data_IF_086566097198
#
_entry.id   IF_086566097198
#
_cell.length_a   1.000
_cell.length_b   1.000
_cell.length_c   1.000
_cell.angle_alpha   90.00
_cell.angle_beta   90.00
_cell.angle_gamma   90.00
#
_symmetry.space_group_name_H-M   'P 1'
#
loop_
_entity.id
_entity.type
_entity.pdbx_description
1 polymer ?
#
# COMPACT_ATOMS: atom_id res chain seq x y z
N UNK A 1 -14.26 -12.92 8.35
CA UNK A 1 -13.32 -13.74 8.93
C UNK A 1 -13.81 -14.51 9.72
N UNK A 2 -12.62 -15.26 9.65
CA UNK A 2 -12.96 -16.95 10.13
C UNK A 2 -12.06 -16.92 11.44
N UNK A 3 -11.80 -16.70 12.68
CA UNK A 3 -10.83 -17.12 13.82
C UNK A 3 -10.54 -18.51 13.88
N UNK A 4 -11.63 -19.26 13.94
CA UNK A 4 -11.71 -20.55 14.29
C UNK A 4 -11.30 -20.71 15.73
N UNK A 5 -11.06 -21.47 16.47
CA UNK A 5 -10.69 -21.72 17.81
C UNK A 5 -9.66 -21.04 18.27
N UNK A 6 -10.17 -19.89 19.18
CA UNK A 6 -8.63 -19.23 19.68
C UNK A 6 -8.72 -19.48 21.24
N UNK A 7 -7.70 -19.11 21.76
CA UNK A 7 -7.19 -19.40 23.70
C UNK A 7 -8.32 -17.53 23.75
N UNK A 8 -8.73 -17.49 25.16
CA UNK A 8 -8.80 -16.11 26.00
C UNK A 8 -8.11 -15.28 25.54
N UNK A 9 -7.05 -15.06 26.14
CA UNK A 9 -5.70 -13.92 25.56
C UNK A 9 -5.56 -13.41 24.51
N UNK A 10 -6.13 -14.27 22.99
CA UNK A 10 -5.78 -14.05 21.37
C UNK A 10 -7.32 -13.27 21.07
N UNK A 11 -8.28 -13.66 22.03
CA UNK A 11 -9.69 -13.08 21.78
C UNK A 11 -9.45 -11.92 22.78
N UNK A 12 -8.73 -11.37 23.90
CA UNK A 12 -8.57 -10.46 24.59
C UNK A 12 -8.09 -9.19 23.27
N UNK A 13 -6.86 -9.88 23.01
CA UNK A 13 -5.76 -8.98 21.96
C UNK A 13 -6.70 -8.65 20.74
N UNK A 14 -7.68 -9.30 20.91
CA UNK A 14 -8.40 -8.73 19.08
C UNK A 14 -9.67 -8.25 19.21
N UNK A 15 -10.12 -7.97 20.76
CA UNK A 15 -11.05 -7.03 21.15
C UNK A 15 -10.31 -5.84 21.35
N UNK A 16 -9.39 -5.45 22.10
CA UNK A 16 -8.45 -4.92 22.76
C UNK A 16 -7.55 -3.93 21.05
N UNK A 17 -7.35 -4.91 20.12
CA UNK A 17 -6.76 -4.01 19.09
C UNK A 17 -8.27 -3.32 18.09
N UNK A 18 -9.58 -3.88 18.00
CA UNK A 18 -10.82 -3.58 17.67
C UNK A 18 -10.83 -2.08 18.16
N UNK A 19 -10.86 -1.95 18.86
CA UNK A 19 -10.65 -0.49 19.63
C UNK A 19 -10.10 0.66 19.32
N UNK A 20 -8.97 0.21 19.39
CA UNK A 20 -7.61 0.74 18.54
C UNK A 20 -8.03 1.45 16.89
N UNK A 21 -8.29 0.35 16.16
CA UNK A 21 -9.01 0.36 14.88
C UNK A 21 -10.14 1.71 14.88
N UNK A 22 -11.15 1.37 15.75
CA UNK A 22 -11.80 2.28 15.56
C UNK A 22 -11.65 3.62 16.19
N UNK A 23 -10.31 3.58 16.60
CA UNK A 23 -9.97 5.45 17.03
C UNK A 23 -9.86 5.88 15.20
N UNK A 24 -9.33 5.52 14.51
CA UNK A 24 -9.02 5.80 13.29
C UNK A 24 -10.26 6.12 12.21
N UNK A 25 -11.19 5.81 12.78
CA UNK A 25 -12.66 6.20 12.20
C UNK A 25 -12.79 5.69 10.42
N UNK A 26 -11.63 4.90 9.83
CA UNK A 26 -12.27 4.41 8.72
C UNK A 26 -13.37 3.94 8.47
N UNK A 27 -14.17 4.37 7.58
CA UNK A 27 -15.90 3.98 6.96
C UNK A 27 -15.91 2.56 6.85
N UNK A 28 -16.92 2.67 6.98
CA UNK A 28 -17.58 1.42 6.41
C UNK A 28 -17.56 1.18 4.50
N UNK A 29 -17.10 -0.04 4.19
CA UNK A 29 -17.33 -0.28 2.69
C UNK A 29 -18.80 -0.26 2.25
N UNK A 30 -19.32 0.30 1.06
CA UNK A 30 -20.34 0.31 0.59
C UNK A 30 -20.49 -0.07 -1.08
N UNK A 31 -20.75 -1.45 -1.42
CA UNK A 31 -21.01 -1.64 -2.39
C UNK A 31 -21.29 -0.36 -3.64
N UNK A 32 -20.24 -0.24 -5.26
CA UNK A 32 -20.58 0.38 -5.83
C UNK A 32 -20.90 2.16 -5.52
N UNK A 33 -20.52 2.64 -4.12
CA UNK A 33 -20.40 3.81 -3.66
C UNK A 33 -18.48 4.09 -3.18
N UNK A 34 -18.29 3.40 -2.35
CA UNK A 34 -16.69 3.72 -1.85
C UNK A 34 -16.08 2.70 -2.24
N UNK A 35 -14.54 2.77 -2.25
CA UNK A 35 -13.66 2.23 -1.84
C UNK A 35 -12.78 2.56 -0.55
N UNK A 36 -12.30 1.44 0.13
CA UNK A 36 -11.33 1.99 0.93
C UNK A 36 -10.25 1.10 0.76
N UNK A 37 -8.86 1.95 0.53
CA UNK A 37 -7.68 1.42 -0.22
C UNK A 37 -6.39 2.13 0.76
N UNK A 38 -5.91 0.77 0.83
CA UNK A 38 -4.36 1.25 1.55
C UNK A 38 -3.06 0.57 1.43
N UNK A 39 -2.13 0.95 1.89
CA UNK A 39 -0.94 0.15 1.68
C UNK A 39 -0.05 -0.25 3.56
N UNK A 40 0.17 -0.96 3.52
CA UNK A 40 1.38 -0.94 4.94
C UNK A 40 3.01 -2.14 4.13
N UNK A 41 3.88 -1.18 4.79
CA UNK A 41 5.23 -2.06 5.43
C UNK A 41 4.80 -3.21 6.41
N UNK A 42 4.97 -4.28 5.98
CA UNK A 42 4.81 -5.43 6.88
C UNK A 42 6.12 -5.58 7.73
N UNK A 43 6.99 -5.30 8.55
CA UNK A 43 8.52 -5.16 8.93
C UNK A 43 8.40 -7.00 8.34
N UNK A 44 9.42 -7.19 7.87
CA UNK A 44 10.41 -8.95 7.18
C UNK A 44 8.84 -9.72 7.04
N UNK A 45 7.65 -9.74 6.40
CA UNK A 45 6.69 -10.93 6.81
C UNK A 45 6.99 -12.15 6.21
N UNK A 46 7.08 -12.88 6.88
CA UNK A 46 7.29 -14.40 6.55
C UNK A 46 8.87 -14.59 6.60
N UNK A 47 10.03 -13.80 7.03
CA UNK A 47 11.02 -14.39 7.48
C UNK A 47 11.10 -15.43 8.80
N UNK A 48 10.37 -14.85 9.76
CA UNK A 48 10.51 -15.57 11.15
C UNK A 48 8.81 -16.06 11.12
N UNK A 49 8.50 -17.12 11.72
CA UNK A 49 7.01 -17.17 11.76
C UNK A 49 6.59 -16.43 12.72
N UNK A 50 5.22 -15.94 12.65
CA UNK A 50 4.52 -14.66 13.82
C UNK A 50 3.92 -15.82 14.62
N UNK A 51 3.46 -15.16 15.69
CA UNK A 51 2.70 -15.98 16.62
C UNK A 51 1.20 -16.01 16.16
N UNK A 52 0.50 -17.03 16.90
CA UNK A 52 -1.15 -16.73 16.78
C UNK A 52 -1.45 -15.85 16.63
N UNK A 53 -1.55 -14.68 17.64
CA UNK A 53 -2.12 -13.68 17.96
C UNK A 53 -1.81 -12.65 17.05
N UNK A 54 -0.63 -12.50 16.40
CA UNK A 54 -0.16 -11.11 15.26
C UNK A 54 -1.02 -12.13 13.99
N UNK A 55 -1.15 -12.82 13.61
CA UNK A 55 -1.62 -13.60 12.52
C UNK A 55 -3.05 -13.23 12.47
N UNK A 56 -4.00 -13.09 13.74
CA UNK A 56 -5.15 -12.37 13.96
C UNK A 56 -5.29 -10.99 13.79
N UNK A 57 -4.49 -10.28 14.25
CA UNK A 57 -3.89 -8.65 14.84
C UNK A 57 -3.91 -8.16 13.13
N UNK A 58 -2.97 -8.74 12.47
CA UNK A 58 -2.77 -8.39 11.02
C UNK A 58 -4.10 -8.72 10.13
N UNK A 59 -4.42 -10.13 10.30
CA UNK A 59 -5.81 -9.84 9.47
C UNK A 59 -7.24 -9.04 10.07
N UNK A 60 -7.45 -8.58 11.60
CA UNK A 60 -7.88 -7.82 11.72
C UNK A 60 -7.48 -5.84 10.99
N UNK A 61 -6.64 -5.31 10.96
CA UNK A 61 -5.93 -4.22 10.55
C UNK A 61 -5.86 -4.72 8.92
N UNK A 62 -5.86 -5.89 8.45
CA UNK A 62 -6.11 -5.55 6.71
C UNK A 62 -7.50 -5.38 6.49
N UNK A 63 -8.42 -6.44 7.05
CA UNK A 63 -10.11 -6.75 7.51
C UNK A 63 -10.51 -4.90 7.41
N UNK A 64 -9.82 -3.75 7.48
CA UNK A 64 -9.99 -2.28 7.45
C UNK A 64 -10.17 -1.82 6.11
N UNK A 65 -9.66 -2.51 5.31
CA UNK A 65 -9.38 -2.18 3.55
C UNK A 65 -10.21 -3.73 2.57
N UNK A 66 -10.52 -2.67 1.52
CA UNK A 66 -11.33 -3.39 0.60
C UNK A 66 -10.35 -3.64 -0.39
N UNK A 67 -8.88 -3.25 -0.42
CA UNK A 67 -7.67 -3.60 -0.95
C UNK A 67 -6.23 -2.80 -0.44
N UNK A 68 -5.57 -3.39 -0.47
CA UNK A 68 -4.19 -3.21 0.54
C UNK A 68 -2.87 -3.70 -0.27
N UNK A 69 -2.07 -2.75 -0.59
CA UNK A 69 -0.74 -3.42 -0.40
C UNK A 69 0.20 -3.44 0.26
N UNK A 70 0.43 -4.59 0.83
CA UNK A 70 1.97 -4.89 1.24
C UNK A 70 3.08 -4.96 0.64
N UNK A 71 4.23 -4.28 1.48
CA UNK A 71 5.33 -4.78 1.49
C UNK A 71 6.16 -5.27 2.32
N UNK A 72 7.86 -6.03 2.00
CA UNK A 72 8.15 -6.68 2.82
C UNK A 72 7.70 -7.86 3.40
N UNK A 73 6.82 -8.55 1.83
CA UNK A 73 6.27 -9.94 1.62
C UNK A 73 7.22 -10.96 1.59
N UNK A 74 7.99 -11.90 2.14
CA UNK A 74 8.80 -12.78 2.01
C UNK A 74 9.02 -13.43 1.12
N UNK A 75 9.73 -14.45 1.01
CA UNK A 75 10.38 -15.61 0.18
C UNK A 75 8.83 -16.67 0.75
N UNK A 76 9.07 -16.61 1.94
CA UNK A 76 7.91 -17.92 2.33
C UNK A 76 6.63 -16.89 2.86
N UNK A 77 5.48 -17.63 1.64
CA UNK A 77 4.24 -16.97 1.81
C UNK A 77 2.95 -17.63 3.04
N UNK A 78 3.35 -18.83 4.57
CA UNK A 78 2.93 -19.20 5.42
C UNK A 78 2.24 -18.69 5.77
N UNK A 79 3.00 -17.37 6.26
CA UNK A 79 1.68 -16.40 7.48
C UNK A 79 1.14 -15.46 6.52
N UNK A 80 1.36 -15.14 5.34
CA UNK A 80 0.37 -14.42 4.75
C UNK A 80 -0.97 -15.34 4.26
N UNK A 81 -0.40 -17.12 3.87
CA UNK A 81 -2.03 -17.77 3.47
C UNK A 81 -2.44 -17.71 5.05
N UNK A 82 -1.42 -17.84 6.19
CA UNK A 82 -2.24 -17.94 7.83
C UNK A 82 -3.03 -16.54 7.98
N UNK A 83 -2.78 -15.14 7.39
CA UNK A 83 -3.63 -14.20 7.27
C UNK A 83 -4.99 -14.42 6.44
N UNK A 84 -4.55 -14.50 5.13
CA UNK A 84 -5.95 -15.13 4.60
C UNK A 84 -6.65 -16.32 4.76
N UNK A 85 -6.53 -17.12 5.29
CA UNK A 85 -7.36 -18.21 5.88
C UNK A 85 -8.14 -17.48 6.82
N UNK A 86 -7.26 -16.61 8.10
CA UNK A 86 -8.26 -15.80 8.75
C UNK A 86 -9.61 -14.39 8.64
N UNK A 87 -9.21 -13.94 7.23
CA UNK A 87 -9.90 -13.01 6.93
C UNK A 87 -10.99 -13.65 6.09
N UNK A 88 -11.13 -14.87 5.21
CA UNK A 88 -11.97 -15.31 5.12
C UNK A 88 -12.37 -15.81 3.11
N UNK A 89 -12.75 -16.70 3.12
CA UNK A 89 -12.81 -17.28 1.42
C UNK A 89 -12.92 -16.55 0.50
N UNK A 90 -13.48 -14.99 0.89
CA UNK A 90 -13.70 -14.02 -0.51
C UNK A 90 -12.27 -13.33 -0.67
N UNK A 91 -10.81 -13.06 0.27
CA UNK A 91 -9.94 -12.09 0.01
C UNK A 91 -8.82 -13.36 -0.96
N UNK A 92 -8.75 -12.72 -1.86
CA UNK A 92 -7.50 -12.64 -2.75
C UNK A 92 -6.34 -12.43 -2.78
N UNK A 93 -5.40 -12.81 -3.31
CA UNK A 93 -3.95 -12.07 -3.62
C UNK A 93 -3.00 -11.63 -4.66
N UNK A 94 -2.65 -10.64 -5.44
CA UNK A 94 -2.21 -10.95 -6.79
C UNK A 94 -0.73 -10.53 -5.75
N UNK A 95 0.62 -11.20 -6.11
CA UNK A 95 2.04 -11.11 -6.01
C UNK A 95 3.15 -10.77 -6.94
N UNK A 96 3.72 -9.55 -6.70
CA UNK A 96 4.73 -9.45 -7.32
C UNK A 96 6.01 -11.02 -7.33
N UNK A 97 6.72 -11.22 -8.14
CA UNK A 97 7.81 -12.19 -8.09
C UNK A 97 8.89 -11.60 -7.08
N UNK A 98 10.13 -12.25 -6.56
CA UNK A 98 10.77 -12.13 -5.50
C UNK A 98 12.23 -12.40 -6.62
N UNK A 99 13.05 -11.39 -6.03
CA UNK A 99 15.02 -11.98 -6.38
C UNK A 99 15.39 -12.35 -5.76
N UNK A 100 16.12 -13.45 -5.88
CA UNK A 100 16.93 -14.56 -5.16
C UNK A 100 18.21 -14.15 -4.27
N UNK A 101 18.69 -13.26 -4.97
CA UNK A 101 19.88 -12.38 -4.31
C UNK A 101 19.34 -11.42 -3.82
N UNK A 102 20.93 -11.11 -2.69
CA UNK A 102 20.84 -10.38 -1.09
C UNK A 102 20.34 -9.14 -2.02
N UNK A 103 20.46 -8.76 -3.05
CA UNK A 103 20.26 -7.30 -3.88
C UNK A 103 18.65 -7.11 -3.15
N UNK A 104 17.82 -7.70 -4.30
CA UNK A 104 16.11 -7.67 -3.27
C UNK A 104 15.69 -8.14 -2.14
N UNK A 105 17.07 -8.31 -1.39
CA UNK A 105 16.19 -9.00 -0.05
C UNK A 105 15.69 -10.33 -0.27
N UNK A 106 15.14 -10.76 -1.17
CA UNK A 106 14.24 -11.51 -1.58
C UNK A 106 12.26 -10.99 -0.67
N UNK A 107 12.17 -10.54 -1.11
CA UNK A 107 11.09 -9.73 -0.88
C UNK A 107 9.95 -9.45 -2.00
N UNK A 108 8.36 -9.49 -1.67
CA UNK A 108 7.47 -8.98 -2.75
C UNK A 108 7.01 -7.55 -2.42
N UNK A 109 6.07 -7.70 -3.36
CA UNK A 109 4.84 -6.99 -3.36
C UNK A 109 3.76 -8.06 -3.16
N UNK A 110 2.50 -7.30 -2.38
CA UNK A 110 1.31 -8.13 -2.78
C UNK A 110 0.11 -7.25 -2.47
N UNK A 111 -0.95 -7.23 -3.03
CA UNK A 111 -2.02 -6.42 -3.05
C UNK A 111 -3.27 -7.68 -2.60
N UNK A 112 -3.64 -7.47 -1.47
CA UNK A 112 -4.51 -8.72 -1.10
C UNK A 112 -5.70 -7.45 -1.07
N UNK A 113 -6.93 -8.23 -1.41
CA UNK A 113 -8.69 -7.31 -1.67
C UNK A 113 -9.77 -8.31 -1.27
N UNK A 114 -10.84 -7.71 -1.09
CA UNK A 114 -12.43 -8.71 -0.50
C UNK A 114 -12.45 -8.29 -2.30
N UNK A 115 -12.42 -9.60 -2.59
CA UNK A 115 -13.28 -9.95 -4.02
C UNK A 115 -14.77 -9.55 -4.09
N UNK A 116 -15.42 -9.62 -2.74
CA UNK A 116 -16.74 -8.73 -3.02
C UNK A 116 -16.91 -7.28 -3.56
N UNK A 117 -15.94 -6.44 -2.68
CA UNK A 117 -15.69 -5.04 -3.16
C UNK A 117 -14.82 -4.93 -4.19
N UNK A 118 -13.85 -5.50 -4.85
CA UNK A 118 -12.83 -5.17 -5.84
C UNK A 118 -12.58 -5.94 -6.82
N UNK A 119 -12.38 -6.54 -8.12
CA UNK A 119 -12.14 -7.19 -9.26
C UNK A 119 -11.00 -6.59 -9.75
N UNK A 120 -9.60 -8.00 -9.41
CA UNK A 120 -8.52 -7.54 -10.62
C UNK A 120 -9.25 -7.78 -12.20
N UNK A 121 -8.05 -6.83 -12.98
CA UNK A 121 -9.07 -6.41 -14.31
C UNK A 121 -7.74 -7.61 -15.38
N UNK A 122 -6.87 -8.44 -14.94
CA UNK A 122 -5.83 -8.58 -15.93
C UNK A 122 -4.52 -8.46 -16.04
N UNK A 123 -4.14 -7.25 -15.87
CA UNK A 123 -3.20 -6.67 -15.93
C UNK A 123 -2.29 -6.51 -14.74
N UNK A 124 -1.12 -7.32 -14.10
CA UNK A 124 -0.12 -7.51 -13.04
C UNK A 124 1.43 -7.35 -13.76
N UNK A 125 2.29 -6.54 -13.62
CA UNK A 125 3.43 -6.35 -13.84
C UNK A 125 4.28 -5.49 -13.15
N UNK A 126 5.52 -5.99 -13.40
CA UNK A 126 6.53 -5.00 -12.93
C UNK A 126 6.78 -3.79 -13.86
N UNK A 127 7.16 -2.33 -13.59
CA UNK A 127 7.05 -1.32 -14.52
C UNK A 127 8.52 -1.62 -15.39
N UNK A 128 8.57 -1.76 -16.42
CA UNK A 128 9.38 -1.40 -17.26
C UNK A 128 10.01 -0.15 -17.60
N UNK A 129 10.77 0.30 -17.50
CA UNK A 129 11.90 1.51 -17.32
C UNK A 129 12.12 1.81 -19.16
N UNK A 130 11.83 3.04 -19.34
CA UNK A 130 12.17 3.50 -21.14
C UNK A 130 13.85 2.90 -21.13
N UNK A 131 14.14 2.28 -22.43
CA UNK A 131 15.74 1.90 -22.78
C UNK A 131 16.22 3.47 -23.47
N UNK A 132 17.62 3.60 -23.34
CA UNK A 132 18.47 4.23 -23.85
C UNK A 132 19.78 3.34 -24.65
N UNK A 133 19.80 3.88 -25.98
CA UNK A 133 21.09 2.99 -26.43
C UNK A 133 22.41 3.73 -26.01
N UNK A 134 23.13 2.85 -25.49
CA UNK A 134 24.20 3.19 -25.22
C UNK A 134 25.57 2.07 -26.10
N UNK A 135 26.23 2.66 -26.83
CA UNK A 135 27.47 1.72 -27.41
C UNK A 135 26.92 0.45 -28.25
N UNK A 136 25.96 0.66 -28.71
CA UNK A 136 25.00 -0.36 -29.48
C UNK A 136 23.67 -0.66 -28.91
N UNK A 137 23.96 -0.83 -27.52
CA UNK A 137 23.08 -2.10 -26.41
C UNK A 137 21.92 -0.93 -26.23
N UNK A 138 20.59 -1.71 -25.29
CA UNK A 138 19.69 -0.96 -25.25
C UNK A 138 19.67 -1.16 -23.43
N UNK A 139 20.01 0.20 -22.73
CA UNK A 139 20.14 -0.33 -21.36
C UNK A 139 18.74 0.62 -21.03
N UNK A 140 18.30 0.06 -19.37
CA UNK A 140 17.74 0.77 -18.60
C UNK A 140 17.63 2.63 -18.66
N UNK A 141 16.93 3.03 -18.60
CA UNK A 141 17.16 4.68 -18.52
C UNK A 141 17.24 5.03 -16.73
N UNK A 142 16.49 3.85 -16.09
CA UNK A 142 16.42 4.06 -14.68
C UNK A 142 17.02 2.97 -14.05
N UNK A 143 18.75 3.42 -13.99
CA UNK A 143 19.30 1.82 -12.85
C UNK A 143 19.41 2.11 -11.87
N UNK A 144 18.72 3.42 -11.31
CA UNK A 144 18.74 3.57 -9.78
C UNK A 144 17.72 2.60 -9.10
N UNK A 145 16.35 2.03 -9.83
CA UNK A 145 15.15 0.91 -9.71
C UNK A 145 15.70 -0.14 -9.19
N UNK A 146 16.36 -0.28 -8.33
CA UNK A 146 16.83 -1.91 -7.45
C UNK A 146 15.82 -2.72 -7.38
N UNK A 147 14.22 -2.28 -7.49
CA UNK A 147 13.12 -3.04 -7.15
C UNK A 147 12.29 -2.61 -8.16
N UNK A 148 12.12 -2.70 -8.99
CA UNK A 148 10.84 -2.13 -10.46
C UNK A 148 9.63 -1.90 -9.37
N UNK A 149 8.98 -0.93 -9.80
CA UNK A 149 7.68 -0.69 -8.99
C UNK A 149 6.89 -1.66 -9.91
N UNK A 150 5.60 -2.46 -8.56
CA UNK A 150 4.81 -3.59 -9.46
C UNK A 150 3.26 -2.93 -9.33
N UNK A 151 2.67 -3.05 -10.41
CA UNK A 151 1.14 -2.65 -10.85
C UNK A 151 0.23 -3.95 -10.53
N UNK A 152 -0.86 -3.63 -10.24
CA UNK A 152 -2.05 -4.65 -10.86
C UNK A 152 -3.13 -3.42 -11.31
N UNK A 153 -3.93 -3.69 -12.19
CA UNK A 153 -5.02 -3.76 -12.44
C UNK A 153 -6.56 -3.71 -11.29
N UNK A 154 -7.31 -2.81 -11.50
CA UNK A 154 -8.61 -3.02 -10.10
C UNK A 154 -9.67 -2.31 -10.94
N UNK A 155 -11.14 -2.97 -10.68
CA UNK A 155 -12.12 -2.20 -10.54
C UNK A 155 -12.98 -2.49 -9.00
N UNK A 156 -13.64 -1.40 -8.40
CA UNK A 156 -14.98 -1.25 -7.48
C UNK A 156 -15.51 -0.14 -8.11
N UNK A 157 -16.61 -1.07 -8.41
CA UNK A 157 -18.34 -0.38 -8.80
C UNK A 157 -17.92 -0.62 -10.23
N UNK A 158 -18.29 1.00 -10.96
CA UNK A 158 -17.58 1.25 -12.40
C UNK A 158 -16.56 2.18 -12.21
N UNK A 159 -15.70 2.44 -11.05
CA UNK A 159 -14.25 2.46 -11.04
C UNK A 159 -13.29 1.81 -11.23
N UNK A 160 -12.58 1.97 -12.85
CA UNK A 160 -11.26 0.90 -12.91
C UNK A 160 -9.64 2.07 -12.61
N UNK A 161 -8.69 1.18 -11.90
CA UNK A 161 -7.20 2.23 -11.48
C UNK A 161 -6.45 0.90 -11.64
N UNK A 162 -5.29 0.99 -11.58
CA UNK A 162 -3.95 0.82 -11.68
C UNK A 162 -3.58 1.28 -10.36
N UNK A 163 -3.47 0.34 -9.50
CA UNK A 163 -2.41 0.32 -8.27
C UNK A 163 -0.89 0.21 -8.69
N UNK A 164 0.12 0.81 -8.29
CA UNK A 164 1.34 0.97 -8.40
C UNK A 164 1.89 0.96 -6.94
N UNK A 165 2.53 0.04 -6.45
CA UNK A 165 3.67 0.12 -5.37
C UNK A 165 4.97 0.06 -5.48
N UNK A 166 5.44 0.87 -4.71
CA UNK A 166 7.26 1.44 -4.84
C UNK A 166 7.62 1.05 -3.43
N UNK A 167 8.99 -0.40 -3.30
CA UNK A 167 9.43 -0.02 -1.97
C UNK A 167 10.85 0.87 -1.86
N UNK A 168 11.15 1.93 -1.87
CA UNK A 168 11.96 2.76 -2.61
C UNK A 168 13.20 2.64 -1.44
N UNK A 169 14.22 2.38 -2.07
CA UNK A 169 15.44 1.43 -0.63
C UNK A 169 15.74 3.17 0.31
N UNK A 170 16.08 2.92 1.22
CA UNK A 170 16.49 3.65 1.99
C UNK A 170 18.23 4.40 2.04
N UNK A 171 18.66 3.31 1.56
CA UNK A 171 20.58 4.04 1.87
C UNK A 171 20.92 4.56 0.89
N UNK A 172 21.77 5.78 0.91
CA UNK A 172 22.12 6.38 -0.59
C UNK A 172 22.03 8.36 0.06
N UNK A 173 20.76 8.07 1.15
CA UNK A 173 20.21 10.12 1.25
C UNK A 173 19.07 10.21 0.69
N UNK A 174 18.62 11.29 1.27
CA UNK A 174 17.25 11.92 0.77
C UNK A 174 17.33 12.02 -0.59
N UNK A 175 18.19 12.97 -1.62
CA UNK A 175 18.55 12.71 -3.17
C UNK A 175 18.91 11.78 -3.64
N UNK A 176 19.40 10.74 -3.53
CA UNK A 176 19.11 9.23 -4.14
C UNK A 176 17.84 8.99 -4.38
N UNK A 177 16.97 9.01 -3.25
CA UNK A 177 16.09 8.13 -3.11
C UNK A 177 14.78 9.55 -4.02
N UNK A 178 15.05 10.71 -4.24
CA UNK A 178 14.61 11.56 -4.90
C UNK A 178 14.48 11.48 -6.22
N UNK A 179 16.05 10.75 -6.80
CA UNK A 179 16.19 10.47 -7.95
C UNK A 179 15.27 9.07 -8.43
N UNK A 180 15.19 8.12 -7.95
CA UNK A 180 14.57 6.63 -8.39
C UNK A 180 12.97 7.15 -8.58
N UNK A 181 12.57 8.11 -7.21
CA UNK A 181 11.06 8.56 -6.89
C UNK A 181 10.67 9.03 -7.80
N UNK A 182 11.37 10.44 -8.67
CA UNK A 182 11.74 11.25 -9.72
C UNK A 182 11.36 10.38 -11.08
N UNK A 183 12.12 9.11 -11.02
CA UNK A 183 11.86 7.97 -12.35
C UNK A 183 10.49 7.80 -12.03
N UNK A 184 10.23 7.39 -10.88
CA UNK A 184 9.17 6.77 -10.64
C UNK A 184 7.54 7.72 -11.51
N UNK A 185 7.73 8.95 -11.02
CA UNK A 185 6.85 9.90 -11.59
C UNK A 185 6.84 10.56 -12.65
N UNK A 186 7.70 10.11 -13.71
CA UNK A 186 8.10 10.37 -14.77
C UNK A 186 7.14 9.17 -15.57
N UNK A 187 7.71 7.91 -14.90
CA UNK A 187 7.36 7.05 -15.57
C UNK A 187 5.91 6.86 -15.81
N UNK A 188 5.35 7.01 -14.68
CA UNK A 188 3.59 7.12 -14.55
C UNK A 188 2.87 8.28 -15.40
N UNK A 189 3.75 9.37 -15.62
CA UNK A 189 3.56 10.28 -16.41
C UNK A 189 3.18 9.75 -17.54
N UNK A 190 4.37 9.24 -18.42
CA UNK A 190 4.48 8.93 -19.41
C UNK A 190 3.00 7.52 -19.78
N UNK A 191 2.89 6.91 -19.15
CA UNK A 191 1.75 5.44 -18.82
C UNK A 191 1.01 6.23 -19.05
N UNK A 192 0.31 6.92 -18.41
CA UNK A 192 -1.19 7.59 -18.19
C UNK A 192 -1.18 8.30 -19.30
N UNK A 193 -0.69 8.95 -20.50
CA UNK A 193 -0.62 9.37 -21.25
C UNK A 193 -0.95 8.76 -22.36
N UNK A 194 -0.57 7.72 -22.31
CA UNK A 194 -0.37 6.66 -23.62
C UNK A 194 -1.77 5.84 -24.33
N UNK A 195 -1.69 6.25 -25.36
CA UNK A 195 -2.90 6.37 -26.02
C UNK A 195 -3.46 4.27 -25.52
N UNK A 196 -2.90 3.59 -25.50
CA UNK A 196 -3.45 2.09 -25.39
C UNK A 196 -2.47 1.49 -24.07
N UNK A 197 -3.22 2.56 -22.93
CA UNK A 197 -2.58 2.79 -21.86
C UNK A 197 -3.81 1.32 -20.93
N UNK A 198 -3.91 0.61 -20.25
CA UNK A 198 -5.06 -0.27 -20.04
C UNK A 198 -6.15 0.59 -19.29
N UNK A 199 -5.38 1.56 -18.50
CA UNK A 199 -6.20 2.49 -17.65
C UNK A 199 -5.20 3.55 -17.57
N UNK A 200 -5.72 4.78 -17.46
CA UNK A 200 -5.07 6.17 -17.15
C UNK A 200 -5.06 6.59 -15.53
N UNK A 201 -5.77 6.22 -15.10
CA UNK A 201 -6.16 6.19 -13.71
C UNK A 201 -5.09 5.32 -12.68
N UNK A 202 -4.15 6.10 -11.93
CA UNK A 202 -3.09 5.72 -10.64
C UNK A 202 -3.28 6.04 -9.81
N UNK A 203 -3.49 5.14 -9.04
CA UNK A 203 -2.80 5.23 -7.77
C UNK A 203 -1.80 4.70 -7.09
N UNK A 204 -0.98 5.23 -6.82
CA UNK A 204 0.66 5.10 -6.50
C UNK A 204 0.52 5.07 -4.56
N UNK A 205 1.38 3.59 -4.18
CA UNK A 205 1.54 3.58 -2.93
C UNK A 205 2.74 2.67 -2.81
N UNK A 206 2.72 2.83 -1.31
CA UNK A 206 3.75 1.78 -0.88
C UNK A 206 4.93 2.57 0.44
N UNK A 207 6.21 2.28 0.51
CA UNK A 207 7.16 2.92 1.40
C UNK A 207 8.15 3.54 0.55
N UNK A 208 8.17 4.48 0.60
CA UNK A 208 8.94 5.31 -0.33
C UNK A 208 10.43 5.83 0.70
N UNK A 209 10.21 5.44 1.59
CA UNK A 209 11.50 5.93 2.74
C UNK A 209 11.40 7.96 2.57
N UNK A 210 10.21 8.74 2.45
CA UNK A 210 10.08 9.96 2.58
C UNK A 210 10.11 10.60 3.82
N UNK A 211 11.38 11.34 4.26
CA UNK A 211 11.89 11.98 5.81
C UNK A 211 10.53 12.95 5.78
N UNK A 212 10.23 13.67 4.87
CA UNK A 212 9.19 14.58 5.20
C UNK A 212 8.67 15.04 4.04
N UNK A 213 7.11 15.81 4.21
CA UNK A 213 6.77 16.73 2.69
C UNK A 213 7.16 17.72 2.31
N UNK A 214 8.50 18.73 3.14
CA UNK A 214 9.36 19.53 2.73
C UNK A 214 10.58 18.80 1.50
N UNK A 215 10.74 17.52 1.86
CA UNK A 215 11.73 16.72 1.56
C UNK A 215 11.91 17.10 0.17
N UNK A 216 12.98 16.84 -0.61
CA UNK A 216 13.04 16.95 -2.47
C UNK A 216 12.63 15.11 -2.69
N UNK A 217 12.27 14.49 -2.05
CA UNK A 217 11.92 13.28 -2.04
C UNK A 217 10.35 13.35 -2.80
N UNK A 218 9.63 13.86 -1.58
CA UNK A 218 8.12 14.46 -1.68
C UNK A 218 8.15 14.97 -3.04
N UNK A 219 8.80 16.30 -3.52
CA UNK A 219 8.24 16.96 -4.67
C UNK A 219 9.13 16.17 -5.66
N UNK A 220 9.57 15.14 -5.64
CA UNK A 220 9.97 14.38 -6.62
C UNK A 220 8.89 13.93 -6.73
N UNK A 221 8.02 12.81 -6.01
CA UNK A 221 7.00 12.24 -5.89
C UNK A 221 5.44 13.02 -7.07
N UNK A 222 5.91 14.23 -6.94
CA UNK A 222 4.89 15.03 -6.76
C UNK A 222 4.52 16.10 -8.04
N UNK A 223 6.47 15.92 -8.79
CA UNK A 223 6.42 16.54 -9.86
C UNK A 223 5.74 16.94 -11.28
N UNK A 224 4.75 16.21 -11.60
CA UNK A 224 3.48 15.74 -12.44
C UNK A 224 2.40 16.00 -11.91
N UNK A 225 1.28 14.91 -12.36
CA UNK A 225 0.05 14.70 -12.20
C UNK A 225 0.24 14.16 -10.85
N UNK A 226 0.65 13.53 -10.18
CA UNK A 226 0.75 13.06 -8.79
C UNK A 226 0.53 13.68 -7.52
N UNK A 227 -0.53 14.06 -6.93
CA UNK A 227 -1.20 14.34 -6.16
C UNK A 227 -1.53 13.95 -4.37
N UNK A 228 -0.80 14.18 -3.28
CA UNK A 228 -1.50 13.78 -2.19
C UNK A 228 -2.76 13.94 -1.48
N UNK A 229 -3.53 13.35 -1.76
CA UNK A 229 -4.84 13.44 -1.29
C UNK A 229 -5.24 14.16 -0.20
N UNK A 230 -6.22 14.73 0.04
CA UNK A 230 -6.18 16.26 1.18
C UNK A 230 -7.05 15.14 2.43
N UNK A 231 -7.17 13.89 2.47
CA UNK A 231 -7.01 13.18 4.09
C UNK A 231 -5.76 12.64 4.63
N UNK A 232 -4.93 12.70 3.96
CA UNK A 232 -3.77 12.56 4.63
C UNK A 232 -3.17 13.55 5.10
N UNK A 233 -3.55 14.83 4.54
CA UNK A 233 -2.83 16.39 5.06
C UNK A 233 -2.35 16.15 6.50
N UNK A 234 -3.48 15.91 7.37
CA UNK A 234 -3.36 16.01 8.60
C UNK A 234 -2.06 14.84 9.35
N UNK A 235 -1.87 13.78 8.90
CA UNK A 235 -0.76 13.09 8.70
C UNK A 235 0.61 13.36 8.98
N UNK A 236 1.04 13.13 10.27
CA UNK A 236 2.25 13.65 10.64
C UNK A 236 3.24 13.02 10.31
N UNK A 237 3.39 11.26 10.64
CA UNK A 237 4.48 10.74 10.21
C UNK A 237 3.43 9.12 10.25
N UNK A 238 4.39 8.41 9.29
CA UNK A 238 3.94 6.68 9.10
C UNK A 238 4.85 5.26 10.12
N UNK A 239 5.53 5.95 10.28
CA UNK A 239 6.46 5.60 11.43
C UNK A 239 5.64 5.10 13.08
N UNK A 240 6.49 4.25 13.56
CA UNK A 240 5.69 3.98 15.37
C UNK A 240 6.31 5.66 16.16
N UNK A 241 7.05 6.28 15.82
CA UNK A 241 7.18 7.48 16.46
C UNK A 241 6.62 8.70 16.14
N UNK A 242 5.92 8.50 14.68
CA UNK A 242 5.16 9.09 14.21
C UNK A 242 5.72 10.81 13.58
N UNK A 243 7.67 10.37 13.45
CA UNK A 243 7.88 11.71 12.87
C UNK A 243 8.74 11.65 11.86
N UNK A 244 8.42 10.68 10.75
CA UNK A 244 8.97 10.59 9.53
C UNK A 244 8.03 9.83 8.31
N UNK A 245 6.91 10.80 6.93
CA UNK A 245 5.97 10.06 6.69
C UNK A 245 6.53 9.43 5.49
N UNK A 246 7.36 7.89 5.90
CA UNK A 246 7.83 7.12 4.56
C UNK A 246 6.44 6.54 3.73
N UNK A 247 5.68 6.21 4.08
CA UNK A 247 4.92 5.41 3.28
C UNK A 247 3.81 6.39 3.09
N UNK A 248 3.67 6.39 1.38
CA UNK A 248 2.68 7.71 0.66
C UNK A 248 1.33 7.01 0.43
N UNK A 249 0.57 6.99 -0.15
CA UNK A 249 -0.57 7.14 -1.22
C UNK A 249 -0.70 8.13 -1.99
N UNK A 250 -0.37 8.36 -3.01
CA UNK A 250 -0.88 10.03 -3.97
C UNK A 250 -1.77 9.16 -5.46
N UNK A 251 -2.05 10.10 -5.99
CA UNK A 251 -3.42 9.53 -7.11
C UNK A 251 -2.61 10.55 -8.41
N UNK A 252 -2.92 10.36 -9.58
CA UNK A 252 -3.27 11.35 -11.05
C UNK A 252 -4.99 11.04 -10.74
N UNK A 253 -5.80 12.16 -10.53
CA UNK A 253 -6.45 12.24 -10.79
C UNK A 253 -7.09 12.41 -12.25
N UNK A 254 -7.90 11.67 -13.18
CA UNK A 254 -8.23 12.19 -14.25
C UNK A 254 -9.56 13.34 -13.99
N UNK A 255 -10.04 13.10 -12.65
CA UNK A 255 -11.18 14.35 -12.25
C UNK A 255 -10.97 14.88 -11.11
N UNK A 256 -11.33 15.92 -10.47
CA UNK A 256 -10.54 16.79 -9.57
C UNK A 256 -11.56 16.38 -8.14
N UNK A 257 -12.44 15.65 -8.12
CA UNK A 257 -13.37 15.38 -6.99
C UNK A 257 -12.80 13.98 -6.53
N UNK A 258 -12.28 12.96 -7.40
CA UNK A 258 -12.70 11.49 -6.96
C UNK A 258 -12.25 11.26 -5.47
N UNK A 259 -11.47 11.75 -4.45
CA UNK A 259 -10.84 11.57 -3.01
C UNK A 259 -11.72 12.39 -2.79
N UNK A 260 -12.20 11.48 -1.82
CA UNK A 260 -13.26 11.83 -0.69
C UNK A 260 -12.93 12.67 0.47
N UNK A 261 -11.44 12.92 0.32
CA UNK A 261 -10.65 14.13 1.21
C UNK A 261 -10.51 13.11 2.54
N UNK A 262 -11.34 11.93 3.09
CA UNK A 262 -11.14 10.96 4.00
C UNK A 262 -10.02 10.04 3.92
N UNK A 263 -9.14 10.06 5.07
CA UNK A 263 -8.03 8.80 4.63
C UNK A 263 -7.16 9.34 6.74
N UNK A 264 -6.28 8.38 6.51
CA UNK A 264 -5.43 8.34 7.81
C UNK A 264 -4.45 7.07 7.91
N UNK A 265 -4.21 7.28 9.15
CA UNK A 265 -3.37 5.63 9.81
C UNK A 265 -4.05 4.91 10.76
N UNK A 266 -4.06 4.00 11.21
CA UNK A 266 -4.07 2.86 11.89
C UNK A 266 -2.83 2.51 12.89
N UNK A 267 -3.45 3.27 14.28
CA UNK A 267 -2.15 4.10 14.89
C UNK A 267 -2.42 2.52 16.26
N UNK A 268 -1.56 1.21 15.75
CA UNK A 268 -1.66 0.13 16.19
C UNK A 268 -0.76 -0.02 17.53
N UNK A 269 0.18 1.38 17.86
CA UNK A 269 1.61 1.15 18.62
C UNK A 269 1.05 2.05 19.59
N UNK A 270 0.56 3.24 19.53
CA UNK A 270 1.08 4.67 20.30
C UNK A 270 0.79 4.74 21.77
N UNK A 271 0.27 3.50 22.14
CA UNK A 271 0.53 3.04 23.75
C UNK A 271 -0.52 1.60 23.84
N UNK A 272 -0.30 1.08 22.81
CA UNK A 272 -1.50 -0.09 22.79
C UNK A 272 -0.44 -1.23 22.80
N UNK A 273 1.27 -1.24 22.07
CA UNK A 273 1.99 -2.67 22.21
C UNK A 273 1.84 -3.29 23.02
N UNK A 274 1.63 -2.46 25.10
CA UNK A 274 1.43 -2.89 26.09
C UNK A 274 0.28 -3.80 26.27
N UNK A 275 -1.01 -3.19 25.75
CA UNK A 275 -2.26 -3.78 25.89
C UNK A 275 -2.26 -4.85 25.11
N UNK A 276 -1.60 -4.86 23.52
CA UNK A 276 -1.63 -5.71 23.12
C UNK A 276 -0.23 -7.32 23.04
N UNK A 277 0.72 -6.75 24.07
CA UNK A 277 1.80 -7.98 24.05
C UNK A 277 2.35 -7.29 25.27
N UNK A 278 1.49 -7.69 26.34
CA UNK A 278 2.50 -6.87 28.04
C UNK A 278 3.54 -7.29 27.85
N UNK A 279 4.30 -8.17 27.91
CA UNK A 279 5.56 -8.54 28.50
C UNK A 279 6.51 -8.61 27.43
N UNK A 280 6.04 -7.91 26.21
CA UNK A 280 6.76 -8.28 24.72
C UNK A 280 7.54 -6.97 24.98
N UNK A 281 9.01 -6.59 24.66
CA UNK A 281 9.92 -5.54 24.13
C UNK A 281 9.25 -4.97 22.50
N UNK A 282 9.06 -3.68 22.58
CA UNK A 282 9.21 -2.49 21.72
C UNK A 282 9.36 -3.14 20.17
N UNK A 283 10.72 -3.41 20.43
CA UNK A 283 11.72 -4.19 19.17
C UNK A 283 10.85 -5.74 18.49
N UNK A 284 10.49 -6.25 19.67
CA UNK A 284 9.94 -8.09 19.48
C UNK A 284 8.70 -7.58 18.94
N UNK A 285 7.91 -6.85 19.46
CA UNK A 285 6.43 -6.73 18.85
C UNK A 285 6.82 -5.70 17.31
N UNK A 286 7.54 -5.29 16.62
CA UNK A 286 7.89 -4.54 15.55
C UNK A 286 7.46 -5.90 14.46
N UNK A 287 8.35 -7.61 14.86
CA UNK A 287 8.72 -8.43 14.34
C UNK A 287 7.16 -9.28 14.05
N UNK A 288 6.64 -9.27 15.26
CA UNK A 288 5.01 -9.40 15.20
C UNK A 288 3.73 -8.84 13.90
N UNK A 289 3.92 -7.57 14.47
CA UNK A 289 3.18 -6.22 13.92
C UNK A 289 3.89 -5.87 12.57
N UNK A 290 4.28 -4.68 12.88
CA UNK A 290 4.99 -3.85 11.93
C UNK A 290 6.10 -2.71 13.06
N UNK A 291 7.01 -2.56 12.39
CA UNK A 291 7.84 -0.92 12.37
C UNK A 291 7.10 0.35 11.71
N UNK A 292 5.79 0.19 10.63
CA UNK A 292 5.25 1.13 9.86
C UNK A 292 3.51 0.93 10.40
N UNK A 293 2.90 1.92 10.39
CA UNK A 293 1.48 2.16 10.66
C UNK A 293 0.99 2.24 8.93
N UNK A 294 0.20 1.61 8.95
CA UNK A 294 -0.35 1.64 7.50
C UNK A 294 -1.44 2.65 7.28
N UNK A 295 -1.30 3.49 5.81
CA UNK A 295 -2.18 4.62 5.74
C UNK A 295 -3.41 3.75 4.79
N UNK A 296 -5.00 4.34 5.24
CA UNK A 296 -5.74 4.40 4.13
C UNK A 296 -6.31 5.68 4.31
N UNK A 297 -7.32 5.39 2.45
CA UNK A 297 -8.05 6.57 1.89
C UNK A 297 -9.46 6.04 1.16
N UNK A 298 -10.16 7.17 1.84
CA UNK A 298 -11.46 6.81 0.52
C UNK A 298 -11.48 7.39 -0.56
N UNK A 299 -12.10 6.47 -1.61
CA UNK A 299 -12.26 6.71 -3.01
C UNK A 299 -13.81 6.56 -3.44
N UNK A 300 -14.34 7.75 -3.79
CA UNK A 300 -15.67 7.78 -4.51
C UNK A 300 -15.40 6.23 -5.52
N UNK A 301 -16.60 5.49 -5.66
CA UNK A 301 -16.50 4.29 -7.06
C UNK A 301 -17.72 5.01 -7.62
N UNK A 302 -18.41 5.77 -7.25
CA UNK A 302 -19.34 6.00 -8.35
C UNK A 302 -19.78 7.45 -9.37
N UNK A 303 -18.69 7.09 -10.29
CA UNK A 303 -18.40 7.82 -11.24
C UNK A 303 -19.06 8.47 -12.89
N UNK A 304 -20.79 7.66 -12.02
CA UNK A 304 -21.60 7.72 -13.56
C UNK A 304 -21.84 9.30 -13.86
N UNK A 305 -22.15 10.70 -12.50
CA UNK A 305 -22.49 11.32 -13.25
C UNK A 305 -20.74 12.45 -13.90
N UNK A 306 -20.29 12.50 -13.25
CA UNK A 306 -18.99 12.66 -13.64
C UNK A 306 -18.70 12.47 -15.34
N UNK A 307 -18.97 11.02 -15.79
CA UNK A 307 -18.72 10.75 -17.01
C UNK A 307 -19.52 11.47 -17.72
N UNK A 308 -20.52 11.04 -17.25
CA UNK A 308 -21.53 12.16 -18.42
C UNK A 308 -21.73 13.40 -18.75
N UNK A 309 -21.13 13.84 -17.84
CA UNK A 309 -20.79 16.06 -17.65
C UNK A 309 -19.56 15.81 -18.39
N UNK A 310 -18.69 14.64 -18.48
CA UNK A 310 -17.48 14.82 -19.71
C UNK A 310 -17.93 15.02 -20.93
N UNK A 311 -19.29 14.19 -21.24
CA UNK A 311 -19.37 14.11 -22.91
C UNK A 311 -20.49 15.54 -23.24
N UNK A 312 -20.85 16.40 -22.03
CA UNK A 312 -21.49 18.06 -21.83
C UNK A 312 -20.38 18.87 -22.45
N UNK A 313 -19.39 18.97 -21.88
CA UNK A 313 -18.31 19.93 -22.15
C UNK A 313 -17.46 19.50 -24.00
#
# INVERSE_FOLDING_TARGET
MHHGKISADVAAQIKALRKIIGEAKVPSSRVDENLILGTWNIREFGKKKRSKAAIHLIAEIINQYDVISLVEVRDNLQDLKRVLDVLGSYWRVVLSDYNVDHAGNRERVAYVYDSRMVRFTGLAAEADPPKVKKNGVYESAYPDWWRSPYMASFTAGNFDFVMMTAHIRWSGGVSKRAEAIGHLADWVEIRRNERAAVDTDFIVVGDFNIPSRGSSAFKALTKHSLQMPGGLLKVKGTNLSEKNVYDQIVHSPTLEDRFTDRGGIIRFFKNSHKELFPEMSEKAFTYQLSDHLPLWVEVDTWIEDELIDSYLS
#
